data_IF_553073412212
#
_entry.id   IF_553073412212
#
_cell.length_a   1.000
_cell.length_b   1.000
_cell.length_c   1.000
_cell.angle_alpha   90.00
_cell.angle_beta   90.00
_cell.angle_gamma   90.00
#
_symmetry.space_group_name_H-M   'P 1'
#
loop_
_entity.id
_entity.type
_entity.pdbx_description
1 polymer ?
#
# COMPACT_ATOMS: atom_id res chain seq x y z
N UNK A 1 -6.55 -13.15 17.38
CA UNK A 1 -6.05 -12.28 16.22
C UNK A 1 -6.08 -13.88 15.67
N UNK A 2 -6.66 -14.21 14.59
CA UNK A 2 -7.08 -15.20 13.39
C UNK A 2 -5.30 -15.69 13.19
N UNK A 3 -4.76 -16.92 12.92
CA UNK A 3 -3.42 -17.64 12.39
C UNK A 3 -3.29 -16.99 11.34
N UNK A 4 -4.54 -16.57 10.61
CA UNK A 4 -4.37 -16.41 9.07
C UNK A 4 -3.98 -15.06 8.36
N UNK A 5 -4.25 -14.02 9.98
CA UNK A 5 -3.63 -12.59 9.32
C UNK A 5 -1.84 -12.60 9.22
N UNK A 6 -1.47 -11.45 8.58
CA UNK A 6 -0.04 -11.68 8.33
C UNK A 6 0.43 -10.77 9.58
N UNK A 7 1.71 -10.84 9.68
CA UNK A 7 2.05 -9.77 10.99
C UNK A 7 2.11 -8.48 10.76
N UNK A 8 2.09 -8.28 9.87
CA UNK A 8 2.14 -6.49 9.88
C UNK A 8 0.36 -6.07 10.29
N UNK A 9 -0.55 -7.01 9.62
CA UNK A 9 -2.18 -6.43 9.93
C UNK A 9 -2.10 -7.38 11.93
N UNK A 10 -1.28 -8.14 12.46
CA UNK A 10 -1.81 -8.15 13.60
C UNK A 10 -0.84 -7.11 14.32
N UNK A 11 0.40 -6.16 14.17
CA UNK A 11 1.15 -5.28 14.41
C UNK A 11 -0.49 -4.28 14.45
N UNK A 12 -0.96 -3.55 13.37
CA UNK A 12 -1.97 -2.93 13.16
C UNK A 12 -3.21 -3.19 14.17
N UNK A 13 -3.69 -4.35 14.00
CA UNK A 13 -4.46 -4.42 15.29
C UNK A 13 -4.11 -4.07 16.84
N UNK A 14 -2.60 -4.26 17.25
CA UNK A 14 -1.99 -4.03 18.15
C UNK A 14 -2.35 -3.03 18.52
N UNK A 15 -1.80 -2.10 17.95
CA UNK A 15 -1.64 -0.57 18.12
C UNK A 15 -3.00 0.58 18.01
N UNK A 16 -4.21 -0.87 17.19
CA UNK A 16 -5.57 0.47 17.18
C UNK A 16 -6.05 -0.04 18.58
N UNK A 17 -5.82 -1.60 19.37
CA UNK A 17 -6.48 -1.76 20.32
C UNK A 17 -5.90 -0.62 21.97
N UNK A 18 -4.29 -0.91 21.43
CA UNK A 18 -3.77 0.02 22.52
C UNK A 18 -4.31 1.25 22.54
N UNK A 19 -4.80 1.87 21.45
CA UNK A 19 -5.40 3.38 21.47
C UNK A 19 -6.62 3.33 22.09
N UNK A 20 -7.43 2.08 22.12
CA UNK A 20 -8.66 1.49 22.57
C UNK A 20 -8.64 1.46 24.00
N UNK A 21 -7.98 0.87 24.29
CA UNK A 21 -7.47 0.73 26.05
C UNK A 21 -7.03 1.96 26.89
N UNK A 22 -6.31 2.49 25.73
CA UNK A 22 -5.82 4.07 26.59
C UNK A 22 -6.85 4.98 26.76
N UNK A 23 -8.19 4.64 25.67
CA UNK A 23 -9.64 5.72 26.09
C UNK A 23 -10.34 4.97 27.11
N UNK A 24 -10.20 3.76 27.16
CA UNK A 24 -10.85 3.36 28.49
C UNK A 24 -10.43 4.02 29.41
N UNK A 25 -9.19 3.28 29.87
CA UNK A 25 -8.57 3.96 31.06
C UNK A 25 -8.88 5.45 31.59
N UNK A 26 -8.66 6.87 30.11
CA UNK A 26 -8.89 7.79 30.86
C UNK A 26 -9.95 8.45 30.45
N UNK A 27 -11.13 7.90 30.22
CA UNK A 27 -12.11 8.21 29.52
C UNK A 27 -13.77 7.54 30.07
N UNK A 28 -13.78 6.54 30.26
CA UNK A 28 -14.62 5.55 30.84
C UNK A 28 -14.48 5.11 32.58
N UNK A 29 -15.13 5.85 33.45
CA UNK A 29 -15.33 6.18 34.95
C UNK A 29 -14.80 4.78 35.03
N UNK A 30 -15.62 3.51 34.87
CA UNK A 30 -15.11 1.74 35.50
C UNK A 30 -13.79 1.48 35.11
N UNK A 31 -13.21 2.28 34.08
CA UNK A 31 -11.82 1.30 34.14
C UNK A 31 -10.84 2.60 34.13
N UNK A 32 -10.90 3.62 35.05
CA UNK A 32 -9.98 5.40 35.00
C UNK A 32 -9.00 4.81 36.25
N UNK A 33 -8.67 3.75 36.69
CA UNK A 33 -7.96 3.34 38.03
C UNK A 33 -7.41 2.19 37.50
N UNK A 34 -7.34 1.73 36.38
CA UNK A 34 -6.77 0.44 35.66
C UNK A 34 -5.43 0.94 35.00
N UNK A 35 -4.33 -0.29 34.65
CA UNK A 35 -3.50 -0.29 33.82
C UNK A 35 -4.36 -0.95 32.64
N UNK A 36 -4.37 -0.54 31.15
CA UNK A 36 -4.57 -1.04 30.06
C UNK A 36 -3.97 -2.96 30.05
N UNK A 37 -3.13 -3.05 30.83
CA UNK A 37 -2.69 -4.43 30.63
C UNK A 37 -3.94 -5.51 31.83
N UNK A 38 -4.46 -4.64 33.06
CA UNK A 38 -5.02 -5.20 33.67
C UNK A 38 -6.68 -5.72 33.47
N UNK A 39 -6.86 -5.03 32.29
CA UNK A 39 -8.19 -5.07 32.07
C UNK A 39 -8.84 -6.78 31.91
N UNK A 40 -9.40 -7.18 32.27
CA UNK A 40 -10.08 -8.84 31.80
C UNK A 40 -10.99 -9.08 31.22
N UNK A 41 -11.21 -10.00 30.81
CA UNK A 41 -12.04 -10.47 30.19
C UNK A 41 -13.99 -9.74 30.96
N UNK A 42 -13.77 -10.32 31.95
CA UNK A 42 -14.72 -9.65 32.90
C UNK A 42 -15.28 -8.03 32.96
N UNK A 43 -14.28 -7.18 32.63
CA UNK A 43 -14.34 -5.92 32.84
C UNK A 43 -15.02 -5.16 31.34
N UNK A 44 -14.66 -6.29 30.04
CA UNK A 44 -15.15 -6.02 28.72
C UNK A 44 -16.19 -6.10 28.82
N UNK A 45 -17.17 -6.90 29.83
CA UNK A 45 -18.40 -7.12 29.88
C UNK A 45 -19.10 -5.61 30.15
N UNK A 46 -18.46 -4.70 30.75
CA UNK A 46 -18.92 -3.64 30.99
C UNK A 46 -18.99 -2.39 30.46
N UNK A 47 -18.55 -2.63 28.73
CA UNK A 47 -18.33 -1.46 27.92
C UNK A 47 -19.82 -1.71 27.05
N UNK A 48 -20.38 -0.75 27.25
CA UNK A 48 -20.95 -0.13 26.58
C UNK A 48 -21.83 0.31 25.22
N UNK A 49 -22.66 0.23 24.35
CA UNK A 49 -22.57 1.10 23.06
C UNK A 49 -22.48 2.23 23.35
N UNK A 50 -22.67 3.05 23.78
CA UNK A 50 -22.18 4.13 24.61
C UNK A 50 -20.78 4.48 24.76
N UNK A 51 -20.01 3.77 25.37
CA UNK A 51 -18.46 4.08 25.05
C UNK A 51 -18.35 3.86 24.17
N UNK A 52 -18.70 2.78 23.30
CA UNK A 52 -17.94 2.95 21.69
C UNK A 52 -18.20 3.59 21.11
N UNK A 53 -19.31 4.69 20.86
CA UNK A 53 -19.90 5.29 20.34
C UNK A 53 -19.47 7.00 20.70
N UNK A 54 -19.04 7.28 21.95
CA UNK A 54 -17.91 8.19 22.69
C UNK A 54 -16.68 7.91 22.28
N UNK A 55 -15.71 5.94 21.58
CA UNK A 55 -14.97 6.09 21.29
C UNK A 55 -14.44 6.44 19.74
N UNK A 56 -15.31 6.40 19.14
CA UNK A 56 -15.66 7.20 17.82
C UNK A 56 -15.30 8.81 18.01
N UNK A 57 -16.13 9.59 18.95
CA UNK A 57 -16.16 10.97 18.64
C UNK A 57 -14.79 10.93 19.40
N UNK A 58 -13.83 10.48 20.54
CA UNK A 58 -12.64 10.70 20.93
C UNK A 58 -11.44 10.78 19.74
N UNK A 59 -11.86 9.58 19.06
CA UNK A 59 -10.93 9.37 17.89
C UNK A 59 -10.87 10.64 16.61
N UNK A 60 -11.35 11.88 16.61
CA UNK A 60 -11.68 12.95 16.34
C UNK A 60 -10.65 14.08 16.73
N UNK A 61 -10.51 14.12 17.59
CA UNK A 61 -8.98 14.71 18.30
C UNK A 61 -8.92 13.86 19.94
N UNK A 62 -7.62 13.41 20.01
CA UNK A 62 -7.14 12.89 21.21
C UNK A 62 -5.40 13.02 21.22
N UNK A 63 -5.04 13.12 22.59
CA UNK A 63 -4.09 12.87 22.92
C UNK A 63 -3.45 11.04 23.26
N UNK A 64 -2.34 10.95 22.41
CA UNK A 64 -1.62 9.82 22.75
C UNK A 64 -0.07 9.54 22.87
N UNK A 65 0.13 9.34 23.89
CA UNK A 65 1.64 9.12 24.31
C UNK A 65 2.14 10.56 23.90
N UNK A 66 1.45 11.51 24.19
CA UNK A 66 2.09 12.66 24.14
C UNK A 66 1.84 13.31 23.16
N UNK A 67 1.15 12.81 22.24
CA UNK A 67 1.02 13.92 20.80
C UNK A 67 -0.18 13.84 20.73
N UNK A 68 -0.87 14.61 19.83
CA UNK A 68 -1.71 15.23 19.45
C UNK A 68 -2.08 14.53 18.18
N UNK A 69 -3.31 13.94 18.22
CA UNK A 69 -3.73 12.69 17.18
C UNK A 69 -5.14 13.08 16.77
N UNK A 70 -5.13 13.15 15.32
CA UNK A 70 -6.56 12.92 14.82
C UNK A 70 -7.01 12.01 13.71
N UNK A 71 -8.23 11.77 13.15
CA UNK A 71 -8.39 10.85 12.08
C UNK A 71 -9.87 11.38 11.63
N UNK A 72 -10.07 11.04 10.28
CA UNK A 72 -11.16 11.28 9.28
C UNK A 72 -11.55 10.35 9.89
N UNK A 73 -13.01 10.11 8.93
CA UNK A 73 -13.83 8.89 9.17
C UNK A 73 -13.44 7.49 8.39
N UNK A 74 -12.55 7.24 7.73
CA UNK A 74 -11.77 6.29 7.42
C UNK A 74 -10.79 5.54 8.36
N UNK A 75 -10.12 6.53 9.42
CA UNK A 75 -9.05 6.17 10.31
C UNK A 75 -9.80 5.69 11.63
N UNK A 76 -11.23 6.42 11.74
CA UNK A 76 -12.22 5.82 12.60
C UNK A 76 -12.67 4.47 12.35
N UNK A 77 -13.28 4.95 11.10
CA UNK A 77 -13.67 3.49 10.70
C UNK A 77 -12.91 1.71 10.92
N UNK A 78 -11.85 2.52 10.16
CA UNK A 78 -10.43 1.19 10.45
C UNK A 78 -10.53 0.77 12.12
N UNK A 79 -10.36 1.97 13.08
CA UNK A 79 -10.17 1.46 14.03
C UNK A 79 -11.35 0.75 15.26
N UNK A 80 -12.67 1.23 14.57
CA UNK A 80 -13.83 0.83 15.22
C UNK A 80 -13.86 -0.67 14.51
N UNK A 81 -13.39 -1.11 13.61
CA UNK A 81 -13.52 -2.51 12.71
C UNK A 81 -12.66 -3.40 13.24
N UNK A 82 -11.36 -2.76 14.28
CA UNK A 82 -10.68 -3.50 15.15
C UNK A 82 -11.28 -3.79 16.14
N UNK A 83 -11.64 -3.37 16.94
CA UNK A 83 -12.62 -3.36 18.44
C UNK A 83 -13.60 -4.39 17.99
N UNK A 84 -14.48 -4.23 16.97
CA UNK A 84 -15.35 -5.03 16.53
C UNK A 84 -14.53 -6.48 16.00
N UNK A 85 -13.85 -6.84 15.27
CA UNK A 85 -12.67 -8.23 15.46
C UNK A 85 -12.72 -8.64 16.42
N UNK A 86 -11.99 -8.11 17.92
CA UNK A 86 -11.67 -7.79 18.65
C UNK A 86 -12.89 -8.67 19.60
N UNK A 87 -14.04 -8.03 19.98
CA UNK A 87 -15.65 -8.56 20.42
C UNK A 87 -15.94 -9.55 19.87
N UNK A 88 -15.92 -9.48 18.78
CA UNK A 88 -16.60 -10.71 18.07
C UNK A 88 -15.74 -11.50 17.86
N UNK A 89 -14.42 -11.87 18.07
CA UNK A 89 -13.46 -13.09 18.56
C UNK A 89 -13.71 -13.87 19.43
N UNK A 90 -13.66 -13.20 20.64
CA UNK A 90 -13.85 -13.52 22.12
C UNK A 90 -15.32 -14.10 22.40
N UNK A 91 -16.81 -13.50 21.38
CA UNK A 91 -17.63 -13.51 21.01
C UNK A 91 -18.11 -15.36 20.90
N UNK A 92 -17.02 -15.17 19.33
CA UNK A 92 -17.13 -16.36 19.56
C UNK A 92 -16.44 -17.61 19.64
N UNK A 93 -16.18 -17.41 21.20
CA UNK A 93 -14.89 -18.57 21.60
C UNK A 93 -15.80 -18.72 23.05
N UNK A 94 -17.02 -18.30 23.19
CA UNK A 94 -17.71 -18.42 24.35
C UNK A 94 -16.70 -17.70 25.45
N UNK A 95 -16.63 -16.63 25.19
CA UNK A 95 -15.69 -15.40 26.51
C UNK A 95 -16.21 -14.43 27.35
N UNK A 96 -17.35 -13.81 26.23
CA UNK A 96 -18.17 -12.76 26.30
C UNK A 96 -19.47 -13.21 25.98
N UNK A 97 -20.04 -12.69 27.08
CA UNK A 97 -22.09 -12.75 26.95
C UNK A 97 -22.57 -12.42 26.00
N UNK A 98 -22.17 -11.03 25.36
CA UNK A 98 -22.39 -10.43 24.37
C UNK A 98 -21.72 -9.26 23.50
N UNK A 99 -21.56 -9.49 21.78
CA UNK A 99 -21.09 -8.77 21.21
C UNK A 99 -21.62 -7.53 21.46
N UNK A 100 -21.32 -6.25 21.99
CA UNK A 100 -21.46 -5.19 22.31
C UNK A 100 -21.03 -4.50 20.92
N UNK A 101 -19.94 -4.61 20.61
CA UNK A 101 -19.20 -3.71 19.43
C UNK A 101 -20.52 -4.29 17.84
N UNK A 102 -20.93 -5.73 18.10
CA UNK A 102 -21.68 -5.48 16.68
C UNK A 102 -22.82 -4.49 16.28
N UNK A 103 -23.49 -4.10 17.36
CA UNK A 103 -24.34 -3.16 17.53
C UNK A 103 -23.67 -1.39 17.13
N UNK A 104 -22.65 -1.32 16.47
CA UNK A 104 -22.09 0.35 16.96
C UNK A 104 -22.12 0.23 15.47
N UNK A 105 -22.77 1.36 14.75
CA UNK A 105 -23.18 1.60 12.86
C UNK A 105 -21.44 2.24 12.68
N UNK A 106 -20.73 1.83 11.56
CA UNK A 106 -19.62 2.09 10.88
C UNK A 106 -19.82 3.63 10.28
N UNK A 107 -18.80 4.59 10.65
CA UNK A 107 -18.75 5.97 9.94
C UNK A 107 -19.35 5.70 8.57
N UNK A 108 -19.84 6.84 8.07
CA UNK A 108 -20.62 6.73 6.67
C UNK A 108 -19.09 6.92 6.02
N UNK A 109 -18.58 6.15 4.79
CA UNK A 109 -17.55 6.95 3.90
C UNK A 109 -17.68 7.27 2.89
N UNK A 110 -17.66 8.75 2.16
CA UNK A 110 -17.44 9.44 0.96
C UNK A 110 -16.49 8.51 -0.02
N UNK A 111 -17.47 8.18 -0.97
CA UNK A 111 -16.34 7.98 -2.01
C UNK A 111 -15.65 8.92 -2.40
N UNK A 112 -14.25 8.62 -2.76
CA UNK A 112 -13.29 10.01 -3.16
C UNK A 112 -13.43 9.44 -5.08
N UNK A 113 -12.82 10.55 -5.74
CA UNK A 113 -12.66 10.74 -7.25
C UNK A 113 -11.43 9.58 -6.99
N UNK A 114 -11.45 9.20 -8.62
CA UNK A 114 -10.41 8.35 -8.41
C UNK A 114 -9.37 8.86 -9.32
N UNK A 115 -8.58 9.30 -8.44
CA UNK A 115 -7.29 9.97 -8.94
C UNK A 115 -6.46 9.28 -10.22
N UNK A 116 -6.15 9.51 -11.35
CA UNK A 116 -5.72 9.05 -12.29
C UNK A 116 -4.63 9.99 -13.25
N UNK A 117 -3.72 9.39 -13.87
CA UNK A 117 -3.23 10.30 -14.81
C UNK A 117 -3.29 10.17 -16.08
N UNK A 118 -3.81 11.37 -16.74
CA UNK A 118 -4.17 11.27 -18.35
C UNK A 118 -2.61 11.03 -18.80
N UNK A 119 -2.44 10.74 -20.35
CA UNK A 119 -1.63 10.25 -21.12
C UNK A 119 -0.31 11.52 -20.92
N UNK A 120 -0.63 12.86 -21.33
CA UNK A 120 0.59 13.52 -21.50
C UNK A 120 1.11 14.01 -19.78
N UNK A 121 0.49 13.18 -18.71
CA UNK A 121 1.14 13.64 -17.56
C UNK A 121 1.57 12.10 -17.13
N UNK A 122 1.41 10.91 -17.77
CA UNK A 122 2.36 9.79 -17.80
C UNK A 122 3.84 10.26 -18.93
N UNK A 123 3.92 10.90 -19.81
CA UNK A 123 4.85 11.14 -20.60
C UNK A 123 5.37 12.14 -19.87
N UNK A 124 4.99 13.15 -19.14
CA UNK A 124 5.64 14.24 -18.09
C UNK A 124 6.50 13.07 -16.95
N UNK A 125 6.11 11.92 -16.43
CA UNK A 125 6.82 11.48 -15.32
C UNK A 125 7.38 10.49 -15.89
N UNK A 126 7.63 9.89 -16.87
CA UNK A 126 8.66 9.30 -17.88
C UNK A 126 9.78 10.19 -18.47
N UNK A 127 9.75 11.42 -18.99
CA UNK A 127 10.52 12.02 -19.17
C UNK A 127 11.22 12.63 -18.15
N UNK A 128 10.68 13.38 -17.04
CA UNK A 128 11.21 13.79 -15.86
C UNK A 128 12.37 12.63 -15.57
N UNK A 129 11.84 11.13 -14.91
CA UNK A 129 13.04 10.41 -14.73
C UNK A 129 14.00 9.75 -15.73
N UNK A 130 13.66 10.14 -17.53
CA UNK A 130 14.90 10.15 -18.23
C UNK A 130 15.63 11.20 -18.22
N UNK A 131 15.57 12.40 -18.28
CA UNK A 131 15.98 13.72 -18.72
C UNK A 131 16.36 14.78 -17.30
N UNK A 132 15.59 14.20 -16.47
CA UNK A 132 15.28 15.46 -15.02
C UNK A 132 14.70 16.69 -15.60
N UNK A 133 13.80 16.57 -16.54
CA UNK A 133 12.80 17.74 -17.12
C UNK A 133 12.44 18.51 -15.61
N UNK A 134 12.13 19.76 -15.36
CA UNK A 134 11.38 19.94 -14.07
C UNK A 134 12.11 19.67 -12.81
N UNK A 135 13.60 19.08 -12.79
CA UNK A 135 14.20 18.94 -11.49
C UNK A 135 15.15 19.80 -10.94
N UNK A 136 15.22 19.94 -9.51
CA UNK A 136 16.45 20.96 -9.16
C UNK A 136 17.80 19.92 -9.66
N UNK A 137 18.87 20.92 -9.26
CA UNK A 137 21.00 20.17 -10.07
C UNK A 137 20.33 19.17 -8.99
N UNK A 138 20.68 19.70 -7.47
CA UNK A 138 20.25 18.54 -6.61
C UNK A 138 19.90 17.08 -6.78
N UNK A 139 18.36 17.56 -7.48
CA UNK A 139 17.61 15.48 -7.74
C UNK A 139 18.79 15.29 -9.20
N UNK A 140 18.94 16.30 -10.09
CA UNK A 140 19.47 15.92 -10.95
C UNK A 140 21.14 14.92 -11.13
N UNK A 141 21.73 15.51 -10.02
CA UNK A 141 23.02 15.12 -9.61
C UNK A 141 22.59 13.52 -9.22
N UNK A 142 21.51 13.44 -8.56
CA UNK A 142 21.08 11.64 -7.97
C UNK A 142 20.68 11.04 -9.26
N UNK A 143 20.10 11.65 -10.02
CA UNK A 143 19.35 11.43 -11.41
C UNK A 143 20.68 10.42 -12.54
N UNK A 144 21.74 11.19 -12.44
CA UNK A 144 22.89 10.41 -13.12
C UNK A 144 22.62 8.67 -12.58
N UNK A 145 22.75 8.98 -11.15
CA UNK A 145 22.95 6.99 -10.67
C UNK A 145 21.81 6.08 -10.46
N UNK A 146 20.47 7.02 -11.22
CA UNK A 146 19.23 6.03 -10.43
C UNK A 146 18.46 6.35 -11.59
N UNK A 147 18.59 6.75 -12.78
CA UNK A 147 18.04 7.20 -14.14
C UNK A 147 17.31 5.96 -14.72
N UNK A 148 18.51 4.72 -15.12
CA UNK A 148 18.01 3.39 -15.48
C UNK A 148 17.37 3.10 -14.70
N UNK A 149 17.40 2.93 -13.55
CA UNK A 149 16.62 1.84 -12.43
C UNK A 149 15.08 3.15 -12.40
N UNK A 150 15.25 4.12 -12.67
CA UNK A 150 13.81 4.75 -12.15
C UNK A 150 12.70 5.05 -12.89
N UNK A 151 13.58 4.97 -14.27
CA UNK A 151 12.51 4.68 -15.79
C UNK A 151 12.00 3.44 -15.32
N UNK A 152 13.16 2.10 -15.19
CA UNK A 152 12.94 0.90 -15.27
C UNK A 152 11.16 0.63 -14.44
N UNK A 153 11.27 0.89 -13.31
CA UNK A 153 10.65 0.94 -12.06
C UNK A 153 9.28 1.71 -12.98
N UNK A 154 8.91 2.88 -13.12
CA UNK A 154 8.29 3.55 -13.52
C UNK A 154 7.21 3.20 -14.50
N UNK A 155 8.11 2.27 -15.87
CA UNK A 155 7.33 2.00 -16.55
C UNK A 155 6.58 0.83 -16.29
N UNK A 156 7.70 -0.65 -15.57
CA UNK A 156 6.86 -1.54 -15.01
C UNK A 156 5.44 -1.32 -14.29
N UNK A 157 5.20 0.05 -13.75
CA UNK A 157 4.29 0.08 -12.35
C UNK A 157 2.87 0.36 -13.72
N UNK A 158 3.49 1.59 -14.50
CA UNK A 158 2.64 1.63 -15.46
C UNK A 158 1.73 0.89 -16.65
N UNK A 159 3.16 0.28 -17.22
CA UNK A 159 3.26 -0.86 -18.02
C UNK A 159 1.82 -2.29 -17.77
N UNK A 160 2.44 -2.58 -16.25
CA UNK A 160 1.43 -3.64 -15.85
C UNK A 160 0.80 -3.71 -15.00
N UNK A 161 0.63 -2.45 -13.99
CA UNK A 161 -0.33 -1.96 -12.99
C UNK A 161 0.13 -2.90 -11.71
N UNK A 162 0.94 -3.80 -11.45
CA UNK A 162 1.20 -4.57 -10.91
C UNK A 162 1.25 -3.75 -9.05
N UNK A 163 1.56 -4.32 -7.77
CA UNK A 163 1.75 -4.07 -6.66
C UNK A 163 2.73 -3.48 -5.99
N UNK A 164 3.22 -2.13 -5.88
CA UNK A 164 4.60 -2.00 -5.46
C UNK A 164 5.23 -2.75 -4.21
N UNK A 165 4.41 -3.69 -3.33
CA UNK A 165 5.40 -4.78 -2.76
C UNK A 165 5.63 -5.82 -3.98
N UNK A 166 4.77 -6.23 -4.90
CA UNK A 166 4.89 -7.28 -5.76
C UNK A 166 6.24 -6.82 -6.37
N UNK A 167 6.44 -5.67 -6.74
CA UNK A 167 7.43 -4.96 -7.55
C UNK A 167 8.96 -4.67 -6.90
N UNK A 168 8.83 -4.70 -5.33
CA UNK A 168 9.87 -4.54 -5.14
C UNK A 168 10.39 -6.06 -4.79
N UNK A 169 9.31 -7.08 -4.37
CA UNK A 169 10.22 -8.13 -4.86
C UNK A 169 10.31 -9.27 -5.86
N UNK A 170 10.45 -8.64 -6.96
CA UNK A 170 11.07 -9.25 -7.98
C UNK A 170 12.35 -9.61 -7.97
N UNK A 171 12.85 -10.82 -7.94
CA UNK A 171 14.21 -11.00 -8.91
C UNK A 171 14.56 -10.81 -10.49
N UNK A 172 15.74 -11.35 -10.67
CA UNK A 172 16.18 -11.15 -11.98
C UNK A 172 15.28 -12.92 -12.95
N UNK A 173 15.34 -13.86 -12.02
CA UNK A 173 14.67 -15.14 -12.77
C UNK A 173 13.61 -15.05 -12.84
N UNK A 174 12.31 -13.89 -12.14
CA UNK A 174 11.27 -14.25 -12.45
C UNK A 174 10.67 -13.31 -13.19
N UNK A 175 11.78 -12.64 -14.24
CA UNK A 175 11.60 -11.74 -15.76
C UNK A 175 11.88 -12.84 -16.86
N UNK A 176 11.12 -13.38 -17.69
CA UNK A 176 11.58 -13.95 -19.00
C UNK A 176 11.24 -12.90 -20.17
N UNK A 177 12.22 -12.57 -20.37
CA UNK A 177 12.57 -11.48 -21.41
C UNK A 177 11.58 -11.57 -22.60
N UNK A 178 12.06 -13.43 -23.62
CA UNK A 178 11.44 -13.40 -24.52
C UNK A 178 10.22 -13.65 -24.61
N UNK A 179 9.53 -14.00 -23.50
CA UNK A 179 7.96 -14.02 -23.76
C UNK A 179 7.32 -12.65 -22.86
N UNK A 180 8.34 -11.99 -23.51
CA UNK A 180 7.63 -10.31 -22.51
C UNK A 180 6.68 -10.43 -20.99
N UNK A 181 7.23 -11.23 -20.09
CA UNK A 181 6.76 -12.05 -19.14
C UNK A 181 7.18 -12.30 -17.86
N UNK A 182 6.52 -11.61 -16.65
CA UNK A 182 7.29 -12.08 -15.24
C UNK A 182 5.98 -12.92 -14.30
N UNK A 183 6.99 -13.71 -13.35
CA UNK A 183 5.94 -14.13 -12.72
C UNK A 183 5.77 -13.33 -11.22
N UNK A 184 4.58 -13.04 -10.72
CA UNK A 184 4.79 -12.36 -9.39
C UNK A 184 4.00 -13.44 -8.07
N UNK A 185 4.41 -13.06 -7.21
CA UNK A 185 3.85 -14.06 -5.73
C UNK A 185 2.97 -13.14 -4.95
N UNK A 186 1.41 -13.23 -5.41
CA UNK A 186 0.71 -12.18 -4.56
C UNK A 186 0.16 -12.75 -3.55
N UNK A 187 -0.56 -12.07 -2.81
CA UNK A 187 -1.59 -12.21 -1.37
C UNK A 187 -1.84 -13.50 -1.20
N UNK A 188 -1.05 -14.33 -0.02
CA UNK A 188 -1.33 -15.56 -0.12
C UNK A 188 -0.72 -16.51 -0.14
N UNK A 189 0.35 -16.14 -1.67
CA UNK A 189 1.47 -17.06 -1.84
C UNK A 189 0.89 -17.49 -3.24
N UNK A 190 -0.03 -17.57 -3.84
CA UNK A 190 0.03 -17.42 -5.51
C UNK A 190 0.14 -17.05 -6.11
N UNK A 191 1.10 -17.55 -7.15
CA UNK A 191 1.71 -16.84 -8.36
C UNK A 191 0.76 -16.96 -9.82
N UNK A 192 1.08 -15.95 -9.98
CA UNK A 192 0.56 -14.87 -11.45
C UNK A 192 1.79 -14.72 -12.09
N UNK A 193 1.25 -15.20 -13.66
CA UNK A 193 2.01 -14.31 -15.16
C UNK A 193 1.13 -13.15 -15.39
N UNK A 194 2.17 -12.23 -15.07
CA UNK A 194 1.75 -10.72 -15.84
C UNK A 194 2.99 -10.49 -17.09
N UNK A 195 2.32 -9.81 -18.24
CA UNK A 195 2.84 -9.28 -19.02
C UNK A 195 3.24 -8.03 -19.12
N UNK A 196 4.28 -7.43 -20.06
CA UNK A 196 4.53 -6.26 -20.37
C UNK A 196 4.65 -5.88 -22.12
N UNK A 197 4.78 -4.77 -22.06
CA UNK A 197 5.23 -4.53 -23.76
C UNK A 197 6.80 -4.31 -24.07
N UNK A 198 7.08 -3.76 -25.38
CA UNK A 198 8.30 -3.93 -25.70
C UNK A 198 8.80 -2.54 -25.01
N UNK A 199 8.04 -1.08 -24.69
CA UNK A 199 9.14 -0.23 -24.18
C UNK A 199 9.27 -0.55 -22.78
N UNK A 200 8.09 -1.18 -21.83
CA UNK A 200 8.71 -2.04 -20.40
C UNK A 200 9.91 -2.74 -20.89
N UNK A 201 9.98 -3.64 -21.55
CA UNK A 201 11.21 -4.77 -21.56
C UNK A 201 12.21 -4.00 -21.71
N UNK A 202 12.42 -3.01 -22.49
CA UNK A 202 13.59 -1.68 -23.32
C UNK A 202 14.01 -1.38 -21.88
N UNK A 203 13.35 -0.80 -21.16
CA UNK A 203 13.28 0.10 -19.84
C UNK A 203 14.16 -0.70 -19.37
N UNK A 204 13.60 -2.16 -18.65
CA UNK A 204 14.17 -3.01 -17.96
C UNK A 204 15.31 -3.69 -18.31
N UNK A 205 15.66 -4.05 -19.71
CA UNK A 205 16.93 -4.28 -20.20
C UNK A 205 18.31 -3.23 -20.18
N UNK A 206 17.98 -2.44 -20.59
CA UNK A 206 18.80 -0.88 -20.40
C UNK A 206 19.22 -0.58 -19.25
N UNK A 207 18.02 -0.99 -17.85
CA UNK A 207 18.75 -0.73 -16.57
C UNK A 207 19.84 -2.64 -16.22
N UNK A 208 18.80 -3.43 -16.51
CA UNK A 208 19.71 -4.81 -16.22
C UNK A 208 21.12 -4.91 -16.69
N UNK A 209 21.17 -4.59 -17.69
CA UNK A 209 22.83 -4.40 -18.66
C UNK A 209 23.31 -3.44 -18.20
N UNK A 210 23.19 -2.27 -17.89
CA UNK A 210 23.81 -0.98 -17.61
C UNK A 210 23.67 -0.56 -16.53
N UNK A 211 22.87 -0.26 -15.42
CA UNK A 211 23.12 0.36 -14.03
C UNK A 211 22.83 -0.57 -12.71
N UNK A 212 22.39 -1.57 -13.55
CA UNK A 212 22.19 -2.82 -12.48
C UNK A 212 23.71 -3.34 -12.21
N UNK A 213 24.14 -4.11 -13.59
CA UNK A 213 25.30 -4.67 -13.62
C UNK A 213 26.68 -3.79 -13.05
N UNK A 214 26.63 -2.54 -13.39
CA UNK A 214 27.82 -1.24 -13.14
C UNK A 214 27.38 -1.54 -11.42
N UNK A 215 26.42 -1.26 -10.87
CA UNK A 215 26.61 -1.49 -9.59
C UNK A 215 26.98 -2.73 -8.60
N UNK A 216 26.34 -3.51 -9.40
CA UNK A 216 27.21 -5.19 -8.75
C UNK A 216 28.53 -5.39 -8.75
N UNK A 217 29.06 -4.81 -9.98
CA UNK A 217 30.42 -5.16 -10.34
C UNK A 217 31.52 -3.80 -9.20
N UNK A 218 30.94 -2.95 -8.92
CA UNK A 218 31.70 -1.96 -7.85
C UNK A 218 31.93 -3.03 -6.52
N UNK A 219 31.17 -3.83 -6.51
CA UNK A 219 30.59 -4.56 -5.01
C UNK A 219 31.18 -6.31 -4.94
N UNK A 220 32.15 -6.26 -6.14
CA UNK A 220 32.50 -7.47 -6.37
C UNK A 220 33.58 -8.39 -5.53
N UNK A 221 34.01 -8.09 -3.94
CA UNK A 221 34.60 -8.04 -2.77
C UNK A 221 33.72 -8.65 -1.77
N UNK A 222 32.23 -8.35 -1.78
CA UNK A 222 31.64 -8.28 -0.62
C UNK A 222 30.56 -9.35 -1.07
N UNK A 223 30.05 -9.97 -0.52
CA UNK A 223 28.35 -10.57 -0.16
C UNK A 223 27.75 -9.81 -0.22
N UNK A 224 27.13 -10.24 -1.26
CA UNK A 224 25.20 -8.90 -1.63
C UNK A 224 24.33 -10.19 -1.34
N UNK A 225 24.08 -9.83 -0.42
CA UNK A 225 22.47 -10.54 0.13
C UNK A 225 21.49 -10.52 -0.95
N UNK A 226 21.55 -9.11 -1.55
CA UNK A 226 20.11 -9.58 -2.20
C UNK A 226 20.58 -8.88 -3.71
N UNK A 227 21.81 -9.72 -3.98
CA UNK A 227 22.36 -10.23 -5.47
C UNK A 227 21.04 -10.55 -6.77
N UNK A 228 20.06 -10.82 -6.16
CA UNK A 228 19.23 -11.95 -7.25
C UNK A 228 17.91 -10.38 -7.41
N UNK A 229 17.93 -9.40 -6.50
CA UNK A 229 16.79 -9.21 -6.58
C UNK A 229 16.80 -8.62 -7.83
N UNK A 230 15.42 -7.82 -8.81
CA UNK A 230 15.57 -6.87 -9.67
C UNK A 230 15.72 -5.49 -9.55
N UNK A 231 15.81 -4.95 -8.13
CA UNK A 231 15.85 -3.44 -8.45
C UNK A 231 16.59 -3.32 -7.41
N UNK A 232 17.88 -2.84 -7.23
CA UNK A 232 18.68 -2.40 -6.21
C UNK A 232 18.66 -0.81 -5.45
N UNK A 233 18.77 -0.74 -4.50
CA UNK A 233 19.44 0.53 -4.03
C UNK A 233 20.47 0.84 -4.57
N UNK A 234 21.18 2.28 -4.61
CA UNK A 234 22.50 2.49 -4.48
C UNK A 234 23.24 2.27 -3.92
N UNK A 235 22.59 1.81 -2.32
CA UNK A 235 23.94 0.74 -1.05
C UNK A 235 23.51 -0.79 -1.50
N UNK A 236 23.27 -1.07 -3.06
CA UNK A 236 23.18 -2.60 -3.60
C UNK A 236 22.31 -3.58 -2.81
N UNK A 237 21.45 -3.37 -2.12
CA UNK A 237 20.67 -3.76 -1.32
C UNK A 237 19.09 -3.35 -2.17
N UNK A 238 17.95 -4.89 -2.24
CA UNK A 238 17.21 -4.81 -2.43
C UNK A 238 16.06 -3.47 -2.18
N UNK A 239 15.57 -2.73 -2.95
CA UNK A 239 14.96 -1.57 -3.29
C UNK A 239 13.64 -1.68 -2.31
N UNK A 240 13.18 -0.82 -1.44
CA UNK A 240 12.76 -1.34 -0.24
C UNK A 240 11.09 -0.13 -1.00
N UNK A 241 9.60 -0.50 -0.29
CA UNK A 241 8.65 -0.26 -0.91
C UNK A 241 8.55 1.65 -0.57
N UNK A 242 9.21 1.97 0.13
CA UNK A 242 9.12 3.24 1.18
C UNK A 242 10.52 4.00 -0.50
N UNK A 243 11.45 3.41 -0.92
CA UNK A 243 12.00 4.14 -1.99
C UNK A 243 11.23 4.34 -2.60
N UNK A 244 10.34 3.30 -3.26
CA UNK A 244 9.10 3.05 -4.74
C UNK A 244 8.46 4.66 -4.10
N UNK A 245 7.55 4.66 -2.92
CA UNK A 245 6.75 5.76 -3.07
C UNK A 245 7.71 7.06 -3.15
N UNK A 246 8.66 7.14 -2.55
CA UNK A 246 9.14 8.44 -2.54
C UNK A 246 9.82 8.86 -4.48
N UNK A 247 10.23 7.99 -4.70
CA UNK A 247 10.04 8.08 -6.50
C UNK A 247 9.01 8.46 -7.30
N UNK A 248 8.10 7.57 -6.82
CA UNK A 248 6.37 7.80 -7.64
C UNK A 248 6.16 9.21 -7.50
N UNK A 249 6.69 9.70 -6.00
CA UNK A 249 5.97 11.14 -5.25
C UNK A 249 7.00 12.10 -6.28
N UNK A 250 8.34 11.93 -6.19
CA UNK A 250 9.16 12.63 -6.94
C UNK A 250 9.18 13.54 -8.18
N UNK A 251 8.30 12.02 -8.85
CA UNK A 251 8.28 12.21 -10.56
C UNK A 251 7.14 12.71 -10.45
N UNK A 252 6.25 12.77 -9.93
CA UNK A 252 5.05 12.68 -9.98
C UNK A 252 4.66 14.37 -9.59
N UNK A 253 5.41 15.27 -8.87
CA UNK A 253 5.52 16.44 -8.85
C UNK A 253 5.58 17.27 -9.51
N UNK A 254 6.69 16.57 -10.59
CA UNK A 254 6.88 17.35 -11.27
C UNK A 254 5.61 17.35 -12.89
N UNK A 255 5.06 16.62 -12.75
CA UNK A 255 4.23 15.96 -13.96
C UNK A 255 2.76 16.78 -13.56
N UNK A 256 2.55 16.52 -12.36
CA UNK A 256 1.52 16.94 -11.84
C UNK A 256 1.05 17.26 -10.52
N UNK A 257 1.54 18.57 -9.68
CA UNK A 257 1.47 18.98 -8.56
C UNK A 257 0.55 19.14 -7.59
N UNK A 258 -0.33 18.99 -8.20
CA UNK A 258 -1.86 18.83 -7.81
C UNK A 258 -2.38 17.60 -7.27
N UNK A 259 -2.03 16.69 -7.80
CA UNK A 259 -2.44 15.46 -7.98
C UNK A 259 -1.63 14.69 -7.11
N UNK A 260 -2.01 13.97 -5.81
CA UNK A 260 -1.40 12.71 -4.76
C UNK A 260 -1.39 11.78 -5.40
N UNK A 261 0.05 11.77 -6.10
CA UNK A 261 0.12 10.40 -7.07
C UNK A 261 0.51 9.34 -5.97
N UNK A 262 0.44 7.94 -6.05
CA UNK A 262 1.18 7.05 -5.64
C UNK A 262 1.45 5.72 -6.16
N UNK A 263 1.99 4.80 -6.19
CA UNK A 263 2.08 3.23 -6.98
C UNK A 263 0.78 2.61 -6.98
N UNK A 264 0.20 3.43 -5.68
CA UNK A 264 -1.91 2.61 -6.34
C UNK A 264 -2.13 3.15 -7.15
N UNK A 265 -1.67 4.75 -7.26
CA UNK A 265 -2.71 5.20 -8.10
C UNK A 265 -2.02 5.14 -9.79
N UNK A 266 -0.70 4.75 -9.90
CA UNK A 266 -0.15 4.68 -11.14
C UNK A 266 -0.98 3.33 -11.42
N UNK A 267 -0.69 2.19 -10.52
CA UNK A 267 -2.10 0.96 -10.95
C UNK A 267 -3.34 1.11 -11.45
N UNK A 268 -4.22 2.13 -10.48
CA UNK A 268 -5.12 3.13 -10.99
C UNK A 268 -5.77 3.33 -12.46
N UNK A 269 -4.53 4.01 -13.01
CA UNK A 269 -4.32 4.73 -14.17
C UNK A 269 -4.36 3.51 -15.25
N UNK A 270 -3.25 2.41 -15.01
CA UNK A 270 -3.04 1.24 -15.81
C UNK A 270 -4.71 0.86 -15.80
N UNK A 271 -5.41 -0.04 -14.62
CA UNK A 271 -6.39 -0.49 -14.76
C UNK A 271 -7.50 0.33 -15.49
N UNK A 272 -7.44 1.67 -15.17
CA UNK A 272 -8.58 2.44 -16.66
C UNK A 272 -7.85 2.65 -18.09
N UNK A 273 -6.99 2.16 -18.29
CA UNK A 273 -6.56 2.46 -19.74
C UNK A 273 -6.78 1.04 -20.17
N UNK A 274 -6.35 0.02 -19.55
CA UNK A 274 -6.85 -1.38 -19.67
C UNK A 274 -8.73 -1.37 -19.98
N UNK A 275 -9.22 -0.95 -18.90
CA UNK A 275 -10.71 -1.30 -19.23
C UNK A 275 -11.40 -0.13 -20.48
N UNK A 276 -10.53 1.20 -20.81
CA UNK A 276 -11.32 1.64 -21.97
C UNK A 276 -10.42 1.52 -23.12
N UNK A 277 -9.40 0.95 -23.28
CA UNK A 277 -8.73 -0.17 -24.31
C UNK A 277 -9.56 -1.13 -24.40
N UNK A 278 -10.42 -2.60 -23.38
CA UNK A 278 -10.79 -3.50 -23.68
C UNK A 278 -12.62 -3.63 -23.45
N UNK A 279 -12.66 -2.66 -22.73
CA UNK A 279 -14.45 -2.65 -22.55
C UNK A 279 -14.97 -3.79 -21.45
N UNK A 280 -13.60 -4.74 -21.14
CA UNK A 280 -13.83 -5.81 -20.28
C UNK A 280 -13.23 -5.83 -19.07
N UNK A 281 -14.53 -5.35 -17.67
CA UNK A 281 -13.62 -5.68 -16.02
C UNK A 281 -13.15 -6.77 -15.69
N UNK A 282 -13.49 -7.57 -16.11
CA UNK A 282 -13.35 -9.39 -15.57
C UNK A 282 -12.13 -9.12 -16.19
N UNK A 283 -11.87 -8.82 -16.96
CA UNK A 283 -9.98 -8.77 -17.68
C UNK A 283 -9.10 -7.67 -16.79
N UNK A 284 -9.53 -6.73 -15.92
CA UNK A 284 -9.17 -5.84 -15.54
C UNK A 284 -8.80 -6.38 -14.20
N UNK A 285 -9.93 -7.07 -13.64
CA UNK A 285 -9.87 -7.76 -12.32
C UNK A 285 -9.08 -8.79 -12.24
N UNK A 286 -8.86 -9.33 -13.25
CA UNK A 286 -7.67 -10.55 -13.38
C UNK A 286 -6.33 -10.41 -13.60
N UNK A 287 -6.41 -9.58 -14.36
CA UNK A 287 -5.07 -8.69 -14.35
C UNK A 287 -4.33 -8.11 -13.18
N UNK A 288 -5.50 -7.04 -12.78
CA UNK A 288 -4.85 -6.24 -11.45
C UNK A 288 -4.90 -7.85 -9.87
N UNK A 289 -5.47 -9.27 -10.56
CA UNK A 289 -5.71 -9.64 -9.44
C UNK A 289 -6.94 -9.22 -8.08
N UNK A 290 -7.74 -8.82 -7.76
CA UNK A 290 -8.64 -8.58 -7.58
C UNK A 290 -9.49 -9.74 -7.32
N UNK A 291 -9.59 -10.10 -5.96
CA UNK A 291 -10.31 -11.54 -5.45
C UNK A 291 -12.23 -11.50 -6.08
N UNK A 292 -12.56 -9.92 -6.03
CA UNK A 292 -14.30 -9.55 -5.94
C UNK A 292 -14.04 -8.55 -7.31
N UNK A 293 -14.41 -8.80 -8.37
CA UNK A 293 -14.85 -7.91 -9.45
C UNK A 293 -15.70 -6.64 -8.79
N UNK A 294 -16.35 -6.72 -7.96
CA UNK A 294 -16.94 -5.41 -7.85
C UNK A 294 -16.39 -4.38 -7.40
N UNK A 295 -14.76 -4.97 -6.32
CA UNK A 295 -14.11 -3.55 -6.47
C UNK A 295 -13.68 -2.86 -7.58
N UNK A 296 -13.35 -3.80 -8.81
CA UNK A 296 -13.25 -3.46 -10.16
C UNK A 296 -14.30 -2.56 -10.75
N UNK A 297 -15.73 -3.22 -10.49
CA UNK A 297 -16.52 -2.47 -10.98
C UNK A 297 -16.63 -0.81 -10.54
N UNK A 298 -16.96 -0.82 -9.14
CA UNK A 298 -17.00 0.40 -8.52
C UNK A 298 -15.91 1.39 -8.63
N UNK A 299 -14.53 0.61 -8.83
CA UNK A 299 -13.73 2.07 -9.59
C UNK A 299 -13.42 2.13 -10.82
N UNK A 300 -13.97 1.12 -11.76
CA UNK A 300 -13.53 1.49 -13.24
C UNK A 300 -14.91 1.63 -13.96
N UNK A 301 -16.44 1.28 -13.39
CA UNK A 301 -17.07 1.13 -14.61
C UNK A 301 -17.82 2.73 -14.45
N UNK A 302 -17.86 3.44 -13.43
CA UNK A 302 -18.02 4.80 -13.07
C UNK A 302 -17.19 5.97 -14.11
N UNK A 303 -16.41 5.31 -15.07
CA UNK A 303 -15.84 6.22 -15.96
C UNK A 303 -16.52 6.63 -17.29
N UNK A 304 -17.77 6.15 -17.57
CA UNK A 304 -18.60 6.31 -18.63
C UNK A 304 -18.98 7.52 -18.22
#
# INVERSE_FOLDING_TARGET
>A
IEPQTTALTRLNYAYDLRIFFDYLTKRVRAFRDMAPEDITLSDLEKITVTHLENYLEYLTLYDFEGKECSNGERGKARKISTVRTFFKYFFNKDKLSVNVAAKITLPKQHDKDIIRLERHEIDKILNAAEDGEGMSEHQRKILLNTRARDVAILSLLLGTGIRVSECVGLNIKDIDFASNAFTVTRKGGNQAILYFNDDVKEALEYYVDGERKALLSRTQKMNVPDEDALFLSLQVKRICVRAVENLVKKYAMVASPLKKISPHKLRSTYGTNLYRATGDIYMVADVLGHRDVNTTKKHYAAIE
#
